data_IF_029544310717
#
_entry.id   IF_029544310717
#
_cell.length_a   1.000
_cell.length_b   1.000
_cell.length_c   1.000
_cell.angle_alpha   90.00
_cell.angle_beta   90.00
_cell.angle_gamma   90.00
#
_symmetry.space_group_name_H-M   'P 1'
#
loop_
_entity.id
_entity.type
_entity.pdbx_description
1 polymer ?
#
# COMPACT_ATOMS: atom_id res chain seq x y z
N UNK A 1 -10.40 9.95 -8.34
CA UNK A 1 -9.23 8.77 -7.97
C UNK A 1 -9.49 7.76 -7.24
N UNK A 2 -8.93 6.62 -7.65
CA UNK A 2 -9.72 5.68 -6.47
C UNK A 2 -8.34 5.00 -5.98
N UNK A 3 -8.19 5.25 -4.69
CA UNK A 3 -7.19 4.94 -3.70
C UNK A 3 -7.05 3.29 -3.06
N UNK A 4 -6.28 2.57 -3.63
CA UNK A 4 -5.69 1.72 -3.43
C UNK A 4 -4.65 1.06 -2.40
N UNK A 5 -4.46 0.38 -1.02
CA UNK A 5 -4.27 0.39 -0.26
C UNK A 5 -3.60 -0.93 -0.32
N UNK A 6 -2.13 -1.54 -0.43
CA UNK A 6 -1.27 -2.92 -0.31
C UNK A 6 -0.53 -3.21 0.63
N UNK A 7 -1.25 -3.67 1.83
CA UNK A 7 0.15 -4.85 2.62
C UNK A 7 1.22 -5.71 1.63
N UNK A 8 2.35 -5.32 2.10
CA UNK A 8 3.38 -6.39 1.76
C UNK A 8 3.71 -6.01 0.11
N UNK A 9 3.10 -4.54 -0.45
CA UNK A 9 3.17 -4.23 -1.98
C UNK A 9 4.75 -4.71 -2.15
N UNK A 10 5.55 -4.91 -1.50
CA UNK A 10 7.10 -4.83 -2.06
C UNK A 10 7.41 -6.41 -1.87
N UNK A 11 6.63 -7.30 -1.60
CA UNK A 11 6.67 -8.82 -2.07
C UNK A 11 6.74 -9.51 -3.58
N UNK A 12 6.76 -10.53 -3.81
CA UNK A 12 6.50 -11.08 -5.08
C UNK A 12 5.19 -10.89 -5.46
N UNK A 13 3.80 -11.40 -4.87
CA UNK A 13 2.51 -10.79 -5.78
C UNK A 13 2.25 -9.55 -5.28
N UNK A 14 2.43 -8.66 -4.64
CA UNK A 14 2.15 -7.24 -3.91
C UNK A 14 2.65 -6.33 -5.55
N UNK A 15 4.54 -6.59 -5.43
CA UNK A 15 4.82 -6.06 -6.64
C UNK A 15 4.51 -6.36 -7.72
N UNK A 16 3.96 -7.71 -8.33
CA UNK A 16 3.00 -7.28 -9.43
C UNK A 16 1.63 -7.04 -9.36
N UNK A 17 1.13 -7.05 -8.51
CA UNK A 17 -0.42 -6.46 -8.49
C UNK A 17 -0.29 -4.75 -8.74
N UNK A 18 0.71 -4.37 -7.85
CA UNK A 18 1.09 -2.80 -8.05
C UNK A 18 1.89 -2.57 -9.36
N UNK A 19 2.05 -3.12 -9.93
CA UNK A 19 2.91 -2.79 -11.20
C UNK A 19 1.36 -2.87 -12.20
N UNK A 20 0.35 -3.73 -12.82
CA UNK A 20 -0.46 -3.86 -12.99
C UNK A 20 -1.31 -3.22 -12.85
N UNK A 21 -1.09 -2.66 -11.71
CA UNK A 21 -2.28 -1.02 -11.27
C UNK A 21 -1.30 0.24 -11.47
N UNK A 22 -0.40 0.26 -12.00
CA UNK A 22 0.42 1.22 -11.45
C UNK A 22 0.23 2.57 -13.12
N UNK A 23 -0.19 1.74 -14.44
CA UNK A 23 -0.64 2.26 -15.67
C UNK A 23 -2.34 3.02 -15.60
N UNK A 24 -3.04 2.78 -14.23
CA UNK A 24 -3.85 2.97 -14.32
C UNK A 24 -4.09 4.51 -13.86
N UNK A 25 -5.20 4.97 -13.56
CA UNK A 25 -5.16 6.37 -12.79
C UNK A 25 -5.39 6.04 -11.19
N UNK A 26 -5.06 5.38 -10.64
CA UNK A 26 -5.01 4.90 -8.68
C UNK A 26 -3.68 5.73 -8.17
N UNK A 27 -4.35 5.99 -6.99
CA UNK A 27 -2.89 6.08 -6.03
C UNK A 27 -3.01 5.20 -5.35
N UNK A 28 -1.77 4.63 -5.64
CA UNK A 28 -0.89 3.42 -4.69
C UNK A 28 -0.56 3.94 -3.42
N UNK A 29 -0.65 3.54 -1.97
CA UNK A 29 0.02 3.12 -0.60
C UNK A 29 0.63 1.71 -0.61
N UNK A 30 1.61 1.64 -0.38
CA UNK A 30 2.12 0.70 0.01
C UNK A 30 2.78 0.13 1.61
N UNK A 31 1.99 -0.45 2.39
CA UNK A 31 1.87 -0.40 3.52
C UNK A 31 3.19 -2.25 3.64
N UNK A 32 4.49 -1.84 4.04
CA UNK A 32 5.85 -2.64 4.40
C UNK A 32 5.88 -2.18 5.30
N UNK A 33 6.93 -3.44 6.18
CA UNK A 33 8.16 -3.37 7.19
C UNK A 33 9.12 -2.87 6.93
N UNK A 34 9.81 -2.25 5.35
CA UNK A 34 10.85 -1.55 4.51
C UNK A 34 10.34 -0.94 3.27
N UNK A 35 9.91 0.25 3.64
CA UNK A 35 9.56 1.19 2.74
C UNK A 35 11.02 1.54 2.08
N UNK A 36 10.87 1.70 0.29
CA UNK A 36 11.73 1.96 -0.64
C UNK A 36 11.57 3.15 -1.23
N UNK A 37 9.88 3.33 -1.24
CA UNK A 37 9.58 4.49 -2.02
C UNK A 37 9.08 5.65 -1.05
N UNK A 38 8.92 6.76 -1.87
CA UNK A 38 7.99 7.85 -1.06
C UNK A 38 6.38 7.15 -0.50
N UNK A 39 5.58 6.58 -1.48
CA UNK A 39 4.12 6.48 -1.56
C UNK A 39 4.26 4.93 -0.36
N UNK A 40 5.50 4.70 0.37
CA UNK A 40 5.84 3.23 1.01
C UNK A 40 5.14 3.99 2.77
N UNK A 41 4.39 3.25 3.02
CA UNK A 41 4.17 3.78 5.03
C UNK A 41 4.67 2.26 5.44
N UNK A 42 5.17 2.52 6.79
CA UNK A 42 5.96 1.69 7.20
C UNK A 42 4.54 1.39 8.59
N UNK A 43 5.03 -0.36 8.39
CA UNK A 43 3.90 -0.69 9.87
C UNK A 43 5.27 -1.87 10.34
N UNK A 44 4.71 -2.61 11.35
CA UNK A 44 5.62 -3.79 12.29
C UNK A 44 4.44 -4.58 11.92
N UNK A 45 3.39 -4.95 11.51
CA UNK A 45 2.34 -6.13 11.68
C UNK A 45 1.72 -6.55 13.04
N UNK A 46 2.26 -5.83 14.55
CA UNK A 46 2.38 -5.72 15.55
C UNK A 46 1.36 -4.51 15.92
N UNK A 47 1.62 -3.52 15.74
CA UNK A 47 1.18 -2.31 16.35
C UNK A 47 0.30 -1.39 15.22
N UNK A 48 -0.89 -0.60 16.38
CA UNK A 48 -1.06 0.61 15.47
C UNK A 48 -0.53 2.07 15.68
N UNK A 49 -0.50 2.67 14.45
CA UNK A 49 0.28 3.61 14.46
C UNK A 49 0.17 4.38 13.30
N UNK A 50 0.82 5.29 12.67
CA UNK A 50 0.61 6.27 11.51
C UNK A 50 0.07 5.81 10.33
N UNK A 51 0.54 4.47 9.87
CA UNK A 51 -0.16 3.19 9.04
C UNK A 51 -1.82 3.75 9.04
N UNK A 52 -2.51 3.41 10.61
CA UNK A 52 -4.01 3.58 9.74
C UNK A 52 -4.58 5.05 9.23
N UNK A 53 -3.89 5.77 8.99
CA UNK A 53 -4.69 7.10 8.76
C UNK A 53 -5.01 7.06 7.49
N UNK A 54 -3.57 5.99 6.31
CA UNK A 54 -3.79 5.14 5.25
C UNK A 54 -5.18 4.32 4.32
N UNK A 55 -5.80 4.02 5.68
CA UNK A 55 -7.19 3.37 5.48
C UNK A 55 -8.37 4.34 5.54
N UNK A 56 -8.37 5.19 6.00
CA UNK A 56 -9.40 6.41 5.72
C UNK A 56 -9.17 7.06 4.44
N UNK A 57 -10.44 7.05 3.29
CA UNK A 57 -10.30 7.49 2.00
C UNK A 57 -9.88 6.25 0.92
N UNK A 58 -9.64 5.11 1.82
CA UNK A 58 -8.90 4.18 0.99
C UNK A 58 -10.42 3.33 0.44
N UNK A 59 -10.37 3.48 -1.25
CA UNK A 59 -11.61 2.66 -1.95
C UNK A 59 -11.38 0.84 -1.97
N UNK A 60 -10.22 0.60 -2.08
CA UNK A 60 -10.00 -1.02 -1.89
C UNK A 60 -8.37 -1.07 -1.46
N UNK A 61 -8.66 -2.16 -0.20
CA UNK A 61 -7.43 -2.76 0.99
C UNK A 61 -7.31 -4.01 0.09
N UNK A 62 -5.77 -4.35 -0.18
CA UNK A 62 -5.36 -5.63 -0.26
C UNK A 62 -4.53 -6.07 0.81
N UNK A 63 -4.50 -7.40 1.07
CA UNK A 63 -3.62 -8.03 2.02
C UNK A 63 -2.97 -9.31 2.05
#
# INVERSE_FOLDING_TARGET
MKHVLIFGGTGHMGAAIRRHLAPARYRITTVTRNPKRPDDVQWDGKTLGPWTETLDGADVVIN
#
